data_IF_509596011859
#
_entry.id   IF_509596011859
#
_cell.length_a   1.000
_cell.length_b   1.000
_cell.length_c   1.000
_cell.angle_alpha   90.00
_cell.angle_beta   90.00
_cell.angle_gamma   90.00
#
_symmetry.space_group_name_H-M   'P 1'
#
loop_
_entity.id
_entity.type
_entity.pdbx_description
1 polymer ?
#
# COMPACT_ATOMS: atom_id res chain seq x y z
N UNK A 1 -24.70 -15.42 -26.98
CA UNK A 1 -24.80 -15.92 -25.22
C UNK A 1 -23.75 -14.90 -24.82
N UNK A 2 -23.60 -15.26 -23.73
CA UNK A 2 -22.84 -13.93 -22.49
C UNK A 2 -22.71 -12.70 -23.16
N UNK A 3 -23.96 -11.91 -23.46
CA UNK A 3 -23.53 -10.93 -24.41
C UNK A 3 -23.40 -9.83 -23.35
N UNK A 4 -22.53 -9.75 -22.37
CA UNK A 4 -22.00 -9.05 -21.12
C UNK A 4 -20.64 -8.74 -21.84
N UNK A 5 -19.64 -9.33 -22.98
CA UNK A 5 -18.92 -9.15 -23.69
C UNK A 5 -18.84 -8.30 -25.25
N UNK A 6 -20.14 -7.93 -25.19
CA UNK A 6 -20.27 -6.91 -26.09
C UNK A 6 -21.06 -5.73 -25.86
N UNK A 7 -21.02 -5.20 -24.56
CA UNK A 7 -21.51 -4.44 -23.71
C UNK A 7 -21.18 -2.67 -24.22
N UNK A 8 -19.37 -3.07 -24.66
CA UNK A 8 -18.78 -2.19 -24.16
C UNK A 8 -18.40 -1.53 -25.78
N UNK A 9 -19.31 -0.59 -26.35
CA UNK A 9 -19.37 -0.46 -27.31
C UNK A 9 -18.10 0.20 -28.42
N UNK A 10 -17.00 0.72 -27.63
CA UNK A 10 -15.51 1.01 -28.15
C UNK A 10 -14.79 -0.41 -28.23
N UNK A 11 -15.47 -1.27 -27.65
CA UNK A 11 -14.29 -2.53 -27.54
C UNK A 11 -14.73 -3.50 -28.98
N UNK A 12 -13.06 -3.22 -29.65
CA UNK A 12 -12.72 -3.78 -30.72
C UNK A 12 -13.75 -5.16 -30.93
N UNK A 13 -14.36 -5.98 -30.23
CA UNK A 13 -14.75 -7.13 -30.23
C UNK A 13 -16.22 -6.84 -30.46
N UNK A 14 -16.43 -5.59 -29.55
CA UNK A 14 -18.23 -5.52 -30.32
C UNK A 14 -18.19 -4.46 -31.30
N UNK A 15 -16.94 -3.96 -32.25
CA UNK A 15 -17.07 -3.29 -33.51
C UNK A 15 -17.44 -4.86 -34.09
N UNK A 16 -16.20 -5.65 -34.15
CA UNK A 16 -16.34 -6.76 -35.20
C UNK A 16 -17.36 -7.68 -35.26
N UNK A 17 -18.45 -8.08 -34.27
CA UNK A 17 -19.41 -8.50 -34.26
C UNK A 17 -20.34 -7.69 -34.73
N UNK A 18 -20.45 -6.80 -34.61
CA UNK A 18 -21.16 -5.72 -35.28
C UNK A 18 -21.36 -5.86 -36.83
N UNK A 19 -20.23 -5.95 -37.39
CA UNK A 19 -20.09 -5.85 -38.59
C UNK A 19 -20.21 -6.97 -39.40
N UNK A 20 -21.18 -8.15 -38.54
CA UNK A 20 -20.76 -9.40 -39.13
C UNK A 20 -22.90 -9.19 -39.87
N UNK A 21 -23.16 -9.71 -41.30
CA UNK A 21 -24.21 -9.31 -41.82
C UNK A 21 -25.43 -9.86 -40.89
N UNK A 22 -26.22 -9.78 -40.59
CA UNK A 22 -27.27 -10.09 -39.85
C UNK A 22 -28.55 -9.43 -40.42
N UNK A 23 -29.63 -10.40 -40.29
CA UNK A 23 -31.14 -10.05 -40.48
C UNK A 23 -31.71 -9.54 -39.18
N UNK A 24 -31.59 -10.73 -37.98
CA UNK A 24 -31.88 -10.37 -36.97
C UNK A 24 -30.97 -11.06 -36.36
N UNK A 25 -30.55 -9.81 -35.07
CA UNK A 25 -29.43 -9.69 -33.74
C UNK A 25 -30.60 -9.67 -32.70
N UNK A 26 -30.08 -10.83 -31.86
CA UNK A 26 -30.35 -11.48 -30.54
C UNK A 26 -29.26 -12.14 -29.47
N UNK A 27 -29.56 -11.14 -28.31
CA UNK A 27 -28.79 -11.63 -26.97
C UNK A 27 -29.48 -12.05 -25.96
N UNK A 28 -28.37 -13.13 -25.52
CA UNK A 28 -28.79 -13.73 -24.15
C UNK A 28 -27.94 -13.36 -23.02
N UNK A 29 -28.43 -12.67 -22.21
CA UNK A 29 -27.30 -12.67 -20.89
C UNK A 29 -28.26 -13.13 -19.67
N UNK A 30 -27.33 -13.28 -18.58
CA UNK A 30 -27.99 -13.54 -17.07
C UNK A 30 -27.94 -12.19 -16.05
N UNK A 31 -27.23 -11.47 -16.77
CA UNK A 31 -27.09 -9.83 -16.03
C UNK A 31 -26.63 -8.34 -16.53
N UNK A 32 -27.76 -7.96 -17.41
CA UNK A 32 -27.50 -7.11 -18.60
C UNK A 32 -27.25 -5.61 -17.88
N UNK A 33 -26.96 -6.10 -16.46
CA UNK A 33 -26.84 -4.58 -15.84
C UNK A 33 -25.27 -4.76 -14.70
N UNK A 34 -24.58 -4.49 -15.06
CA UNK A 34 -23.03 -4.83 -14.34
C UNK A 34 -22.69 -3.85 -13.43
N UNK A 35 -22.14 -2.73 -14.21
CA UNK A 35 -22.06 -1.26 -13.55
C UNK A 35 -22.75 -0.32 -13.85
N UNK A 36 -23.37 0.02 -14.94
CA UNK A 36 -24.17 1.26 -15.10
C UNK A 36 -25.36 1.17 -16.16
N UNK A 37 -26.41 2.39 -16.13
CA UNK A 37 -27.07 2.02 -17.43
C UNK A 37 -26.47 2.20 -18.54
N UNK A 38 -25.54 2.39 -19.13
CA UNK A 38 -25.01 1.76 -20.47
C UNK A 38 -24.80 0.64 -20.60
N UNK A 39 -24.65 -0.21 -19.52
CA UNK A 39 -24.29 -1.84 -20.18
C UNK A 39 -25.76 -2.06 -21.31
N UNK A 40 -26.52 -1.88 -20.49
CA UNK A 40 -27.89 -1.63 -21.76
C UNK A 40 -27.89 -1.29 -22.88
N UNK A 41 -27.57 0.27 -23.09
CA UNK A 41 -27.31 0.78 -24.26
C UNK A 41 -26.40 0.13 -25.34
N UNK A 42 -25.24 -0.72 -24.76
CA UNK A 42 -24.33 -1.39 -25.53
C UNK A 42 -25.23 -2.52 -26.10
N UNK A 43 -25.85 -3.00 -25.34
CA UNK A 43 -27.18 -4.07 -25.91
C UNK A 43 -28.42 -3.79 -26.77
N UNK A 44 -28.71 -2.39 -26.61
CA UNK A 44 -29.34 -2.18 -27.47
C UNK A 44 -28.84 -1.66 -28.91
N UNK A 45 -27.50 -1.07 -28.61
CA UNK A 45 -26.90 -0.41 -29.77
C UNK A 45 -26.82 -1.76 -30.63
N UNK A 46 -26.06 -3.14 -29.94
CA UNK A 46 -25.92 -4.29 -30.78
C UNK A 46 -27.09 -4.93 -31.27
N UNK A 47 -28.32 -4.82 -30.81
CA UNK A 47 -29.61 -5.33 -31.20
C UNK A 47 -29.79 -4.75 -32.47
N UNK A 48 -29.50 -3.53 -32.98
CA UNK A 48 -29.50 -2.31 -34.08
C UNK A 48 -30.90 -1.79 -34.17
N UNK A 49 -31.53 -1.53 -32.97
CA UNK A 49 -32.87 -1.24 -32.68
C UNK A 49 -33.42 0.44 -32.45
N UNK A 50 -33.36 0.82 -34.16
CA UNK A 50 -33.61 2.51 -34.31
C UNK A 50 -35.19 2.50 -33.56
N UNK A 51 -35.34 3.85 -33.33
CA UNK A 51 -33.94 4.81 -33.14
C UNK A 51 -33.07 4.71 -31.76
N UNK A 52 -33.39 4.14 -31.16
CA UNK A 52 -32.89 3.83 -30.26
C UNK A 52 -31.46 3.42 -29.77
N UNK A 53 -30.67 2.65 -30.81
CA UNK A 53 -29.56 2.46 -31.13
C UNK A 53 -28.26 3.88 -31.28
N UNK A 54 -29.09 4.86 -31.19
CA UNK A 54 -28.25 6.67 -30.66
C UNK A 54 -28.48 6.56 -29.88
N UNK A 55 -27.32 7.19 -29.57
CA UNK A 55 -26.39 7.36 -27.77
C UNK A 55 -27.43 8.45 -27.48
N UNK A 56 -27.75 9.61 -28.24
CA UNK A 56 -27.98 10.77 -27.88
C UNK A 56 -29.45 10.83 -27.27
N UNK A 57 -29.96 9.79 -27.95
CA UNK A 57 -31.66 9.23 -27.31
C UNK A 57 -31.61 8.49 -25.92
N UNK A 58 -30.75 7.35 -26.39
CA UNK A 58 -30.37 6.72 -24.53
C UNK A 58 -30.23 7.59 -23.49
N UNK A 59 -29.31 8.56 -24.28
CA UNK A 59 -28.77 9.56 -22.65
C UNK A 59 -29.80 10.72 -22.22
N UNK A 60 -30.75 10.69 -23.29
CA UNK A 60 -32.06 11.69 -22.48
C UNK A 60 -32.97 10.44 -22.00
N UNK A 61 -33.72 9.19 -22.44
CA UNK A 61 -33.81 8.04 -21.65
C UNK A 61 -33.07 7.80 -20.46
N UNK A 62 -32.29 7.71 -20.33
CA UNK A 62 -31.01 7.45 -19.33
C UNK A 62 -30.86 9.30 -18.15
N UNK A 63 -31.07 9.83 -18.23
CA UNK A 63 -31.16 11.14 -17.69
C UNK A 63 -32.60 11.35 -17.26
N UNK A 64 -33.78 11.15 -18.15
CA UNK A 64 -35.22 10.79 -17.05
C UNK A 64 -35.30 10.17 -16.49
N UNK A 65 -34.83 8.76 -16.47
CA UNK A 65 -34.50 7.90 -15.49
C UNK A 65 -34.24 8.16 -13.77
N UNK A 66 -32.77 9.17 -14.35
CA UNK A 66 -32.01 9.17 -13.41
C UNK A 66 -32.63 10.62 -12.31
N UNK A 67 -33.62 11.04 -13.31
CA UNK A 67 -34.20 12.30 -12.63
C UNK A 67 -35.66 11.53 -11.91
N UNK A 68 -36.38 10.11 -11.79
CA UNK A 68 -36.97 9.52 -10.94
C UNK A 68 -37.90 9.17 -11.67
N UNK A 69 -38.14 9.29 -13.41
CA UNK A 69 -38.84 9.02 -14.06
C UNK A 69 -38.55 7.98 -14.97
N UNK A 70 -39.14 6.62 -14.67
CA UNK A 70 -38.41 5.16 -15.57
C UNK A 70 -39.15 4.51 -16.53
N UNK A 71 -40.35 5.52 -16.71
CA UNK A 71 -41.44 5.02 -17.56
C UNK A 71 -41.24 4.84 -18.82
N UNK A 72 -40.60 5.84 -19.62
CA UNK A 72 -39.98 5.67 -20.89
C UNK A 72 -38.82 4.81 -20.91
N UNK A 73 -38.28 4.73 -20.47
CA UNK A 73 -37.16 3.97 -20.42
C UNK A 73 -37.73 2.27 -20.51
N UNK A 74 -38.43 2.06 -19.21
CA UNK A 74 -39.19 1.00 -19.23
C UNK A 74 -39.97 0.28 -20.65
N UNK A 75 -40.21 1.52 -20.89
CA UNK A 75 -41.56 1.01 -22.30
C UNK A 75 -40.88 0.98 -23.44
N UNK A 76 -39.50 1.25 -23.78
CA UNK A 76 -38.48 0.85 -24.61
C UNK A 76 -38.14 -0.40 -24.60
N UNK A 77 -37.60 -0.82 -23.31
CA UNK A 77 -37.13 -1.95 -22.66
C UNK A 77 -38.09 -3.52 -22.86
N UNK A 78 -39.10 -3.07 -22.57
CA UNK A 78 -40.39 -3.88 -22.50
C UNK A 78 -40.90 -4.69 -23.86
N UNK A 79 -40.28 -3.73 -24.90
CA UNK A 79 -40.61 -4.08 -26.59
C UNK A 79 -39.60 -5.00 -27.27
N UNK A 80 -37.99 -4.86 -26.30
CA UNK A 80 -36.69 -5.42 -27.08
C UNK A 80 -36.27 -6.35 -26.32
N UNK A 81 -36.75 -6.54 -24.49
CA UNK A 81 -36.33 -7.61 -23.87
C UNK A 81 -37.47 -8.54 -23.17
N UNK A 82 -36.81 -9.25 -22.88
CA UNK A 82 -37.83 -10.51 -22.47
C UNK A 82 -36.57 -10.87 -21.05
N UNK A 83 -37.27 -11.17 -19.52
CA UNK A 83 -36.82 -10.93 -18.54
C UNK A 83 -37.55 -12.30 -17.68
N UNK A 84 -37.50 -13.74 -17.76
CA UNK A 84 -37.77 -14.28 -16.76
C UNK A 84 -37.01 -14.60 -15.32
N UNK A 85 -37.83 -13.80 -14.26
CA UNK A 85 -37.20 -14.30 -13.08
C UNK A 85 -37.25 -15.30 -12.59
N UNK A 86 -36.16 -16.10 -11.98
CA UNK A 86 -36.19 -17.61 -11.00
C UNK A 86 -37.51 -17.52 -10.07
N UNK A 87 -37.92 -16.27 -9.47
CA UNK A 87 -39.01 -16.42 -8.81
C UNK A 87 -40.36 -16.87 -9.50
N UNK A 88 -40.36 -16.81 -11.00
CA UNK A 88 -41.71 -16.96 -11.82
C UNK A 88 -41.89 -18.46 -11.97
N UNK A 89 -40.44 -19.73 -12.07
CA UNK A 89 -40.34 -20.45 -12.47
C UNK A 89 -39.52 -21.73 -11.21
N UNK A 90 -39.38 -21.20 -9.98
CA UNK A 90 -38.64 -21.78 -9.40
C UNK A 90 -39.46 -23.47 -8.93
N UNK A 91 -40.52 -22.63 -8.89
CA UNK A 91 -41.69 -24.10 -8.41
C UNK A 91 -41.31 -25.45 -9.61
N UNK A 92 -41.14 -24.69 -11.45
CA UNK A 92 -40.98 -25.90 -11.57
C UNK A 92 -39.51 -26.68 -12.21
N UNK A 93 -38.41 -26.09 -11.62
CA UNK A 93 -36.98 -26.01 -11.47
C UNK A 93 -36.64 -27.73 -10.80
N UNK A 94 -37.18 -27.30 -9.67
CA UNK A 94 -37.29 -28.74 -8.67
C UNK A 94 -35.84 -28.23 -8.02
N UNK A 95 -35.30 -26.98 -7.63
CA UNK A 95 -34.00 -26.46 -7.35
C UNK A 95 -33.76 -26.47 -6.17
N UNK A 96 -32.85 -26.90 -5.19
CA UNK A 96 -32.70 -26.64 -4.26
C UNK A 96 -32.44 -25.23 -3.44
N UNK A 97 -33.02 -25.17 -2.33
CA UNK A 97 -32.56 -24.12 -1.33
C UNK A 97 -31.60 -23.78 -1.86
N UNK A 98 -31.14 -22.32 -1.92
CA UNK A 98 -29.36 -22.08 -1.90
C UNK A 98 -29.81 -21.50 -0.79
N UNK A 99 -28.38 -21.56 0.20
CA UNK A 99 -27.83 -21.66 1.35
C UNK A 99 -26.61 -20.78 1.59
N UNK A 100 -26.70 -19.57 2.35
CA UNK A 100 -25.18 -19.19 2.16
C UNK A 100 -24.82 -19.03 3.27
N UNK A 101 -23.50 -20.06 3.85
CA UNK A 101 -22.83 -19.73 5.37
C UNK A 101 -21.19 -19.30 4.88
N UNK A 102 -21.41 -18.00 5.89
CA UNK A 102 -20.27 -17.06 6.12
C UNK A 102 -19.31 -18.21 7.54
N UNK A 103 -18.00 -18.37 6.92
CA UNK A 103 -17.29 -18.80 7.42
C UNK A 103 -16.00 -17.29 8.26
N UNK A 104 -16.06 -17.25 9.14
CA UNK A 104 -15.64 -15.77 9.43
C UNK A 104 -14.16 -16.65 10.25
N UNK A 105 -13.11 -16.47 9.59
CA UNK A 105 -11.45 -16.53 9.68
C UNK A 105 -10.64 -15.45 10.02
N UNK A 106 -10.39 -15.67 11.36
CA UNK A 106 -9.19 -15.43 12.20
C UNK A 106 -7.94 -14.99 11.70
N UNK A 107 -7.65 -13.99 11.52
CA UNK A 107 -5.45 -14.08 11.28
C UNK A 107 -5.56 -14.29 12.40
N UNK A 108 -3.83 -14.75 12.20
CA UNK A 108 -2.67 -15.09 13.27
C UNK A 108 -1.95 -14.18 14.19
N UNK A 109 -1.35 -14.07 14.79
CA UNK A 109 -1.01 -12.72 15.93
C UNK A 109 0.07 -12.22 14.69
N UNK A 110 0.87 -13.01 13.90
CA UNK A 110 1.77 -12.37 12.82
C UNK A 110 1.18 -11.50 11.62
N UNK A 111 0.14 -12.19 11.31
CA UNK A 111 -0.51 -11.29 10.17
C UNK A 111 -1.58 -10.38 10.61
N UNK A 112 -2.08 -10.50 11.74
CA UNK A 112 -2.72 -9.03 12.21
C UNK A 112 -2.19 -8.07 13.02
N UNK A 113 -0.58 -8.26 13.70
CA UNK A 113 0.18 -7.53 13.52
C UNK A 113 0.69 -6.66 12.26
N UNK A 114 0.70 -7.39 11.20
CA UNK A 114 1.18 -6.70 9.68
C UNK A 114 -0.04 -5.83 9.41
N UNK A 115 -1.23 -6.20 10.08
CA UNK A 115 -2.81 -5.79 9.04
C UNK A 115 -2.68 -4.66 9.72
N UNK A 116 -2.58 -4.37 11.15
CA UNK A 116 -2.48 -3.44 12.26
C UNK A 116 -1.94 -2.23 11.71
N UNK A 117 -0.63 -2.41 11.56
CA UNK A 117 0.63 -1.12 10.86
C UNK A 117 0.23 -1.26 9.90
N UNK A 118 -0.11 -1.47 8.64
CA UNK A 118 -0.64 -1.21 7.55
C UNK A 118 -2.12 -0.67 7.55
N UNK A 119 -3.04 -0.85 8.30
CA UNK A 119 -4.20 -0.11 8.96
C UNK A 119 -4.24 1.30 9.01
N UNK A 120 -3.24 0.99 10.11
CA UNK A 120 -3.08 2.29 10.64
C UNK A 120 -2.13 3.48 9.42
N UNK A 121 -1.13 2.71 8.39
CA UNK A 121 -0.56 3.68 7.61
C UNK A 121 -2.14 3.94 5.96
N UNK A 122 -2.76 3.25 5.81
CA UNK A 122 -3.52 3.57 5.07
C UNK A 122 -5.08 4.51 5.75
N UNK A 123 -5.22 4.14 6.96
CA UNK A 123 -6.07 5.27 7.87
C UNK A 123 -5.11 6.86 7.65
N UNK A 124 -4.49 6.79 7.56
CA UNK A 124 -3.36 8.46 7.13
C UNK A 124 -3.84 8.89 5.91
N UNK A 125 -3.14 7.62 5.10
CA UNK A 125 -3.48 8.03 3.66
C UNK A 125 -4.87 8.62 2.94
N UNK A 126 -5.87 7.93 3.83
CA UNK A 126 -7.24 8.49 3.71
C UNK A 126 -7.65 9.58 3.68
N UNK A 127 -7.15 9.71 5.21
CA UNK A 127 -7.49 11.06 6.38
C UNK A 127 -6.75 12.01 5.26
N UNK A 128 -5.81 12.29 4.74
CA UNK A 128 -5.22 13.26 3.73
C UNK A 128 -5.98 13.13 2.20
N UNK A 129 -5.86 12.33 1.93
CA UNK A 129 -7.16 12.33 0.55
C UNK A 129 -8.27 12.82 1.07
N UNK A 130 -8.86 13.01 2.13
CA UNK A 130 -10.48 13.41 2.38
C UNK A 130 -9.87 14.97 2.76
N UNK A 131 -9.29 15.15 3.40
CA UNK A 131 -9.17 16.42 3.76
C UNK A 131 -8.76 17.69 2.79
N UNK A 132 -8.38 16.91 1.15
CA UNK A 132 -8.33 17.51 0.10
C UNK A 132 -9.61 17.91 -0.45
N UNK A 133 -10.21 16.93 -0.15
CA UNK A 133 -11.50 16.41 -0.58
C UNK A 133 -12.92 17.36 -0.21
N UNK A 134 -12.48 17.88 0.85
CA UNK A 134 -13.38 18.77 2.25
C UNK A 134 -14.50 18.18 2.74
N UNK A 135 -14.44 18.19 4.46
CA UNK A 135 -15.54 17.58 5.06
C UNK A 135 -17.45 17.38 4.75
N UNK A 136 -17.17 18.45 3.88
CA UNK A 136 -18.95 18.24 3.81
C UNK A 136 -19.29 17.60 2.52
N UNK A 137 -18.35 17.08 1.70
CA UNK A 137 -18.87 16.30 0.55
C UNK A 137 -19.57 15.43 0.97
N UNK A 138 -20.65 14.36 0.63
CA UNK A 138 -21.43 13.51 1.21
C UNK A 138 -20.73 12.61 -0.28
N UNK A 139 -20.33 11.24 0.18
CA UNK A 139 -20.04 10.08 -0.64
C UNK A 139 -20.91 9.68 -1.84
N UNK A 140 -22.11 9.70 -1.36
CA UNK A 140 -23.20 9.29 -2.62
C UNK A 140 -23.44 10.73 -4.00
N UNK A 141 -22.85 12.27 -3.82
CA UNK A 141 -22.44 13.35 -4.59
C UNK A 141 -21.05 12.99 -4.98
N UNK A 142 -20.69 12.12 -4.40
CA UNK A 142 -19.18 12.02 -5.22
C UNK A 142 -19.39 10.98 -6.78
N UNK A 143 -18.23 12.07 -7.76
CA UNK A 143 -18.07 10.75 -8.72
C UNK A 143 -17.61 9.95 -8.17
N UNK A 144 -17.56 8.99 -9.36
CA UNK A 144 -16.94 7.32 -9.40
C UNK A 144 -15.35 7.53 -9.21
N UNK A 145 -14.91 8.77 -9.91
CA UNK A 145 -13.47 9.45 -10.24
C UNK A 145 -13.28 9.13 -8.87
N UNK A 146 -13.28 10.12 -7.68
CA UNK A 146 -13.09 10.84 -6.43
C UNK A 146 -13.39 9.94 -5.88
N UNK A 147 -14.32 9.12 -5.54
CA UNK A 147 -14.62 7.69 -5.13
C UNK A 147 -13.36 6.85 -4.91
N UNK A 148 -12.98 6.40 -6.23
CA UNK A 148 -11.74 5.47 -6.53
C UNK A 148 -10.62 6.12 -6.36
N UNK A 149 -10.25 7.77 -5.85
CA UNK A 149 -9.29 8.13 -5.55
C UNK A 149 -9.38 7.87 -3.72
N UNK A 150 -10.49 8.30 -3.39
CA UNK A 150 -10.65 8.04 -1.95
C UNK A 150 -10.54 6.90 -1.41
N UNK A 151 -10.90 5.47 -1.96
CA UNK A 151 -10.88 4.38 -1.55
C UNK A 151 -9.66 3.96 -1.55
N UNK A 152 -8.63 4.20 -2.80
CA UNK A 152 -7.53 3.75 -3.42
C UNK A 152 -6.33 3.30 -1.94
N UNK A 153 -6.21 4.27 -1.01
CA UNK A 153 -5.44 3.37 0.06
C UNK A 153 -5.91 1.99 0.62
N UNK A 154 -7.44 2.28 0.55
CA UNK A 154 -7.80 1.03 1.38
C UNK A 154 -8.49 0.18 0.61
N UNK A 155 -7.51 -0.01 -0.81
CA UNK A 155 -7.71 -1.25 -1.85
C UNK A 155 -6.32 -2.39 -1.24
N UNK A 156 -5.22 -1.79 -0.22
CA UNK A 156 -4.41 -2.34 0.30
C UNK A 156 -4.87 -3.35 1.23
N UNK A 157 -5.42 -2.71 1.83
CA UNK A 157 -6.28 -4.00 3.22
C UNK A 157 -6.55 -5.33 2.93
N UNK A 158 -7.51 -4.45 1.86
CA UNK A 158 -8.64 -5.83 1.56
C UNK A 158 -7.41 -6.90 0.69
N UNK A 159 -6.21 -6.72 0.18
CA UNK A 159 -5.08 -7.40 -0.22
C UNK A 159 -4.54 -8.28 0.71
N UNK A 160 -4.22 -7.69 1.45
CA UNK A 160 -3.70 -8.12 3.03
C UNK A 160 -4.80 -8.86 3.18
N UNK A 161 -5.80 -9.13 3.60
CA UNK A 161 -6.75 -9.79 3.93
C UNK A 161 -6.49 -11.33 3.75
N UNK A 162 -6.00 -11.42 1.97
CA UNK A 162 -6.15 -12.48 1.42
C UNK A 162 -4.60 -13.32 1.59
N UNK A 163 -3.64 -12.58 1.01
CA UNK A 163 -2.16 -13.29 1.27
C UNK A 163 -1.88 -11.63 1.20
N UNK A 164 -0.88 -11.39 2.47
CA UNK A 164 0.19 -10.01 3.10
C UNK A 164 0.83 -9.57 1.50
N UNK A 165 1.01 -8.41 1.08
CA UNK A 165 1.95 -8.34 0.18
C UNK A 165 2.65 -6.59 0.47
N UNK A 166 3.63 -7.01 0.13
CA UNK A 166 4.95 -5.83 -0.09
C UNK A 166 5.28 -5.39 -1.48
N UNK A 167 5.36 -4.23 -1.29
CA UNK A 167 5.83 -3.68 -2.41
C UNK A 167 7.31 -3.61 -2.54
N UNK A 168 8.24 -4.36 -3.43
CA UNK A 168 9.36 -4.96 -3.40
C UNK A 168 9.69 -3.67 -4.87
N UNK A 169 11.05 -2.89 -4.29
CA UNK A 169 11.55 -2.05 -5.08
C UNK A 169 12.47 -2.50 -5.91
N UNK A 170 12.89 -3.16 -7.24
CA UNK A 170 13.86 -2.85 -7.71
C UNK A 170 14.00 -1.97 -8.90
N UNK A 171 15.31 -1.63 -9.35
CA UNK A 171 15.66 -0.69 -10.01
C UNK A 171 15.16 -0.32 -10.85
N UNK A 172 14.07 -1.02 -11.89
CA UNK A 172 13.85 -0.35 -12.81
C UNK A 172 12.21 -0.80 -12.51
N UNK A 173 11.36 -1.37 -11.64
CA UNK A 173 10.10 -1.84 -11.69
C UNK A 173 9.92 -2.20 -9.91
N UNK A 174 8.61 -1.63 -9.77
CA UNK A 174 8.01 -1.33 -8.36
C UNK A 174 7.00 -3.30 -8.59
N UNK A 175 7.18 -4.36 -7.69
CA UNK A 175 6.55 -5.29 -8.33
C UNK A 175 5.71 -5.79 -7.01
N UNK A 176 4.61 -6.33 -6.98
CA UNK A 176 4.10 -6.53 -5.85
C UNK A 176 4.56 -8.08 -5.34
N UNK A 177 5.51 -8.16 -4.06
CA UNK A 177 5.55 -10.03 -3.99
C UNK A 177 4.49 -9.96 -2.68
N UNK A 178 3.98 -11.53 -2.81
CA UNK A 178 3.07 -11.97 -1.92
C UNK A 178 3.65 -12.88 -1.29
N UNK A 179 3.28 -12.87 0.01
CA UNK A 179 4.05 -13.27 1.47
C UNK A 179 3.72 -14.44 1.87
N UNK A 180 4.34 -15.53 1.92
CA UNK A 180 3.79 -16.94 2.83
C UNK A 180 4.60 -16.38 4.22
N UNK A 181 3.44 -17.06 5.23
CA UNK A 181 3.51 -16.98 6.58
C UNK A 181 4.88 -16.84 7.24
N UNK A 182 5.72 -17.80 6.62
CA UNK A 182 7.17 -17.59 7.12
C UNK A 182 8.05 -16.34 6.32
N UNK A 183 7.91 -16.08 5.19
CA UNK A 183 8.25 -15.33 4.41
C UNK A 183 7.66 -13.60 4.93
N UNK A 184 6.65 -13.50 5.75
CA UNK A 184 6.17 -12.51 6.47
C UNK A 184 7.32 -12.53 7.70
N UNK A 185 7.17 -13.33 8.70
CA UNK A 185 8.22 -13.43 9.49
C UNK A 185 9.18 -13.01 9.65
N UNK A 186 9.99 -13.28 8.35
CA UNK A 186 11.56 -13.02 7.98
C UNK A 186 11.48 -11.06 7.54
N UNK A 187 10.67 -11.20 7.24
CA UNK A 187 10.63 -9.75 6.81
C UNK A 187 10.38 -8.83 7.59
N UNK A 188 9.50 -9.55 9.08
CA UNK A 188 9.17 -8.39 10.41
C UNK A 188 10.28 -8.67 10.98
N UNK A 189 11.07 -9.45 11.47
CA UNK A 189 12.25 -9.70 11.76
C UNK A 189 13.19 -8.47 10.86
N UNK A 190 13.57 -8.83 9.66
CA UNK A 190 14.49 -7.76 9.34
C UNK A 190 14.12 -6.43 9.08
N UNK A 191 12.89 -6.15 9.03
CA UNK A 191 12.27 -5.14 9.25
C UNK A 191 12.51 -4.25 10.53
N UNK A 192 12.32 -5.02 11.84
CA UNK A 192 12.86 -4.39 13.01
C UNK A 192 14.25 -4.28 13.34
N UNK A 193 14.91 -5.29 12.55
CA UNK A 193 16.54 -5.54 12.92
C UNK A 193 16.47 -3.81 12.26
N UNK A 194 16.40 -3.29 11.20
CA UNK A 194 16.49 -2.26 10.68
C UNK A 194 16.07 -1.45 10.75
N UNK A 195 15.43 -1.11 11.71
CA UNK A 195 14.72 0.03 12.69
C UNK A 195 15.19 0.29 13.96
N UNK A 196 15.64 -0.66 14.70
CA UNK A 196 16.53 -0.74 15.89
C UNK A 196 17.87 -0.44 15.46
N UNK A 197 18.46 -1.07 14.20
CA UNK A 197 20.56 -0.34 13.74
C UNK A 197 19.89 1.10 13.11
N UNK A 198 18.94 1.61 13.13
CA UNK A 198 18.51 3.28 12.77
C UNK A 198 18.56 3.80 13.60
N UNK A 199 17.23 3.32 14.73
CA UNK A 199 17.52 4.51 16.12
C UNK A 199 18.93 4.17 16.45
N UNK A 200 19.73 3.13 16.72
CA UNK A 200 20.91 2.99 17.14
C UNK A 200 22.19 4.23 17.26
N UNK A 201 21.97 4.30 15.12
CA UNK A 201 22.82 4.92 14.57
C UNK A 201 22.50 6.75 15.22
N UNK A 202 21.30 7.10 14.82
CA UNK A 202 20.45 8.13 15.38
C UNK A 202 21.11 8.54 17.10
N UNK A 203 21.02 7.58 18.07
CA UNK A 203 21.77 7.93 19.33
C UNK A 203 23.04 7.73 19.34
N UNK A 204 23.73 7.28 18.53
CA UNK A 204 25.51 7.38 18.39
C UNK A 204 25.93 8.39 17.63
N UNK A 205 25.50 8.91 16.73
CA UNK A 205 25.63 10.16 16.08
C UNK A 205 25.02 11.47 16.52
N UNK A 206 24.19 11.28 17.65
CA UNK A 206 23.61 12.42 18.35
C UNK A 206 24.78 12.71 19.79
N UNK A 207 25.52 11.89 20.30
CA UNK A 207 26.40 11.49 21.15
C UNK A 207 27.67 11.83 20.51
N UNK A 208 28.28 11.66 19.33
CA UNK A 208 29.33 11.98 18.76
C UNK A 208 29.25 13.64 18.81
N UNK A 209 28.31 13.92 18.14
CA UNK A 209 27.63 15.94 17.60
C UNK A 209 27.54 16.12 19.14
N UNK A 210 27.33 15.69 20.37
CA UNK A 210 26.97 16.66 21.13
C UNK A 210 28.58 16.62 22.28
N UNK A 211 29.73 15.42 21.92
CA UNK A 211 30.81 15.42 21.91
C UNK A 211 31.80 16.50 21.26
N UNK A 212 31.45 16.64 20.09
CA UNK A 212 32.38 17.68 19.31
C UNK A 212 31.85 18.52 19.65
N UNK A 213 30.71 19.11 20.14
CA UNK A 213 30.10 20.85 20.39
C UNK A 213 31.01 21.18 21.72
N UNK A 214 31.19 20.05 22.48
CA UNK A 214 32.19 19.96 23.84
C UNK A 214 33.48 20.41 23.22
N UNK A 215 33.97 19.83 22.25
CA UNK A 215 35.73 19.92 21.73
C UNK A 215 35.19 21.20 21.18
N UNK A 216 34.57 22.24 20.32
CA UNK A 216 34.15 23.12 20.15
C UNK A 216 34.70 23.81 21.60
N UNK A 217 34.17 23.97 22.25
CA UNK A 217 34.10 25.25 23.64
C UNK A 217 35.30 24.52 24.32
N UNK A 218 36.00 23.98 23.58
CA UNK A 218 37.38 23.58 24.51
C UNK A 218 37.00 22.76 25.89
N UNK A 219 36.09 22.23 26.00
CA UNK A 219 35.54 21.39 27.58
C UNK A 219 35.86 20.02 27.45
N UNK A 220 37.43 19.85 27.04
CA UNK A 220 38.00 18.30 26.55
C UNK A 220 37.21 17.18 27.78
N UNK A 221 37.32 17.04 28.92
CA UNK A 221 36.95 16.13 29.84
C UNK A 221 35.48 15.74 29.30
N UNK A 222 34.76 16.58 29.13
CA UNK A 222 33.05 16.35 28.93
C UNK A 222 33.52 15.67 27.44
N UNK A 223 33.86 15.97 26.45
CA UNK A 223 33.99 15.59 25.06
C UNK A 223 34.55 14.31 25.23
N UNK A 224 35.29 13.80 25.79
CA UNK A 224 35.85 12.55 26.34
C UNK A 224 35.01 11.41 26.74
N UNK A 225 34.41 12.46 28.02
CA UNK A 225 33.42 11.13 28.44
C UNK A 225 32.44 11.03 27.59
N UNK A 226 31.93 12.14 26.61
CA UNK A 226 30.52 11.70 25.67
C UNK A 226 31.39 10.98 24.14
N UNK A 227 32.36 10.77 24.07
CA UNK A 227 32.98 9.63 23.28
C UNK A 227 33.20 8.58 23.87
N UNK A 228 33.72 8.21 24.81
CA UNK A 228 33.79 7.16 25.72
C UNK A 228 32.23 6.23 26.01
N UNK A 229 31.11 7.04 25.98
CA UNK A 229 29.75 7.12 26.04
C UNK A 229 29.42 6.42 24.78
N UNK A 230 29.42 6.62 23.51
CA UNK A 230 29.53 6.42 22.53
C UNK A 230 30.50 5.25 22.32
N UNK A 231 31.37 4.70 22.79
CA UNK A 231 31.52 3.68 22.19
C UNK A 231 31.12 2.46 22.92
N UNK A 232 30.73 2.58 24.68
CA UNK A 232 30.49 1.69 25.49
C UNK A 232 28.71 1.42 24.47
N UNK A 233 28.53 1.99 23.83
CA UNK A 233 27.17 1.53 23.17
C UNK A 233 27.56 0.36 22.29
N UNK A 234 28.70 0.66 21.22
CA UNK A 234 29.07 -0.38 20.35
C UNK A 234 29.75 -1.49 21.05
N UNK A 235 29.93 -1.24 23.01
CA UNK A 235 30.42 -2.67 23.45
C UNK A 235 29.12 -3.41 23.59
N UNK A 236 28.46 -2.77 24.28
CA UNK A 236 26.79 -3.02 24.39
C UNK A 236 25.81 -3.71 23.55
N UNK A 237 26.64 -3.30 22.32
CA UNK A 237 25.45 -3.40 21.07
C UNK A 237 26.38 -4.51 20.35
N UNK A 238 26.17 -5.55 20.20
CA UNK A 238 27.48 -7.03 19.56
C UNK A 238 25.78 -7.53 18.61
N UNK A 239 26.99 -8.16 17.45
CA UNK A 239 25.72 -9.11 16.32
C UNK A 239 24.45 -8.40 15.18
N UNK A 240 23.66 -8.68 15.50
CA UNK A 240 22.75 -8.92 14.21
C UNK A 240 22.16 -7.23 14.61
N UNK A 241 22.25 -6.46 16.14
CA UNK A 241 22.06 -5.43 15.73
C UNK A 241 23.48 -4.54 17.07
N UNK A 242 23.81 -3.69 15.78
CA UNK A 242 25.56 -3.27 16.35
C UNK A 242 25.51 -1.60 15.78
N UNK A 243 26.54 -0.82 16.04
CA UNK A 243 27.01 0.39 15.93
C UNK A 243 27.85 0.33 14.76
N UNK A 244 27.51 1.18 13.48
CA UNK A 244 28.19 1.27 12.42
C UNK A 244 29.17 1.64 12.64
N UNK A 245 30.21 0.76 12.09
CA UNK A 245 31.94 1.06 12.60
C UNK A 245 32.09 2.47 12.07
N UNK A 246 31.78 3.17 10.85
CA UNK A 246 32.10 4.48 11.02
C UNK A 246 31.69 5.60 12.12
N UNK A 247 30.69 5.01 13.03
CA UNK A 247 30.41 6.26 13.91
C UNK A 247 31.74 6.24 15.36
N UNK A 248 31.81 4.47 15.24
CA UNK A 248 32.98 4.35 16.51
C UNK A 248 34.12 4.74 15.83
N UNK A 249 34.76 4.58 14.94
CA UNK A 249 36.20 5.43 13.61
C UNK A 249 35.86 6.84 14.43
N UNK A 250 34.84 7.53 14.10
CA UNK A 250 34.47 8.82 14.34
C UNK A 250 34.75 9.40 15.87
N UNK A 251 34.25 8.45 16.86
CA UNK A 251 34.40 8.34 18.15
C UNK A 251 35.60 8.27 18.84
N UNK A 252 36.71 6.99 18.22
CA UNK A 252 37.83 6.88 18.76
C UNK A 252 38.78 7.67 18.15
N UNK A 253 38.93 8.39 17.11
CA UNK A 253 39.47 9.42 16.85
C UNK A 253 39.48 10.31 17.08
N UNK A 254 38.17 11.14 17.22
CA UNK A 254 38.26 12.33 18.32
C UNK A 254 38.47 12.19 19.64
N UNK A 255 38.10 10.92 20.44
CA UNK A 255 38.68 10.70 21.53
C UNK A 255 40.21 10.57 21.83
N UNK A 256 41.19 10.01 20.98
CA UNK A 256 42.60 10.09 20.80
C UNK A 256 42.80 11.91 20.87
N UNK A 257 42.34 12.51 19.95
CA UNK A 257 42.75 13.89 19.49
C UNK A 257 41.81 14.59 21.14
N UNK A 258 41.49 14.11 21.23
CA UNK A 258 40.56 15.29 22.58
C UNK A 258 42.02 15.10 23.75
N UNK A 259 42.09 13.58 24.15
CA UNK A 259 42.63 13.18 24.94
C UNK A 259 44.34 13.11 25.26
N UNK A 260 45.00 13.91 24.02
CA UNK A 260 46.30 14.43 23.38
C UNK A 260 45.90 16.47 23.88
N UNK A 261 44.99 16.82 23.53
CA UNK A 261 44.61 18.13 23.95
C UNK A 261 44.59 18.24 24.99
N UNK A 262 43.68 17.82 25.74
CA UNK A 262 43.88 17.96 27.32
C UNK A 262 44.64 17.62 28.30
N UNK A 263 45.90 17.77 27.44
CA UNK A 263 47.21 17.42 28.71
C UNK A 263 46.66 16.12 29.57
N UNK A 264 48.61 15.89 30.05
CA UNK A 264 48.41 14.29 31.15
C UNK A 264 48.20 15.10 32.74
N UNK A 265 47.35 13.89 33.34
CA UNK A 265 46.52 13.68 34.58
C UNK A 265 46.43 12.42 35.03
N UNK A 266 47.62 11.10 34.58
CA UNK A 266 48.01 10.36 35.27
C UNK A 266 49.14 9.78 34.90
N UNK A 267 49.37 8.44 35.65
CA UNK A 267 50.78 7.46 35.50
C UNK A 267 51.17 7.34 33.80
N UNK A 268 52.20 7.62 33.34
CA UNK A 268 52.77 8.04 32.07
C UNK A 268 52.51 6.59 31.03
N UNK A 269 52.76 5.37 31.94
CA UNK A 269 52.14 4.32 30.81
C UNK A 269 50.70 3.72 31.19
N UNK A 270 50.27 4.04 31.45
CA UNK A 270 48.71 3.33 31.71
C UNK A 270 47.97 4.25 30.34
N UNK A 271 48.27 5.81 30.77
CA UNK A 271 47.35 6.65 29.37
C UNK A 271 48.27 6.53 27.87
N UNK A 272 49.44 5.87 28.18
CA UNK A 272 49.96 5.29 26.13
C UNK A 272 49.32 3.99 26.17
N UNK A 273 49.47 3.38 26.70
CA UNK A 273 48.41 1.71 27.10
C UNK A 273 46.93 1.88 26.44
N UNK A 274 46.20 3.11 27.01
CA UNK A 274 45.23 3.27 26.34
C UNK A 274 44.56 4.04 25.37
N UNK A 275 45.97 4.71 25.01
CA UNK A 275 45.81 5.44 23.42
C UNK A 275 45.89 4.28 22.26
N UNK A 276 47.01 3.17 22.86
CA UNK A 276 47.15 2.15 21.82
C UNK A 276 46.15 1.11 21.49
N UNK A 277 45.44 0.96 22.54
CA UNK A 277 44.30 0.27 23.01
C UNK A 277 43.12 0.78 21.56
N UNK A 278 42.97 2.05 22.12
CA UNK A 278 42.19 2.55 21.10
C UNK A 278 42.35 3.04 19.34
N UNK A 279 43.56 3.25 19.55
CA UNK A 279 44.30 2.99 17.75
C UNK A 279 44.36 1.54 17.41
N UNK A 280 44.64 0.65 17.92
CA UNK A 280 44.14 -0.61 17.26
C UNK A 280 42.94 -1.01 17.08
N UNK A 281 42.17 -0.55 18.06
CA UNK A 281 40.66 -0.85 17.82
C UNK A 281 39.99 0.26 16.70
N UNK A 282 40.32 1.03 16.52
CA UNK A 282 40.37 2.34 15.35
C UNK A 282 40.64 1.38 13.82
N UNK A 283 41.69 0.91 13.83
CA UNK A 283 42.66 0.23 12.66
C UNK A 283 41.97 -0.95 12.71
N UNK A 284 41.28 -1.78 13.21
CA UNK A 284 40.10 -3.28 13.39
C UNK A 284 39.21 -3.07 12.90
N UNK A 285 38.47 -1.25 12.73
CA UNK A 285 36.99 -1.11 12.22
C UNK A 285 37.31 -0.50 11.01
N UNK A 286 38.68 0.13 10.41
CA UNK A 286 38.87 0.55 9.31
C UNK A 286 39.17 -0.24 8.19
N UNK A 287 39.71 -1.50 8.81
CA UNK A 287 39.35 -2.72 8.05
C UNK A 287 38.82 -3.75 7.49
N UNK A 288 37.60 -3.63 8.00
CA UNK A 288 36.21 -4.44 8.19
C UNK A 288 35.16 -4.09 7.45
#
# INVERSE_FOLDING_TARGET
DEAQMVEGIHNQTTKMVKTLPAVHRWTVTGTPIEKSMDNLYGLVHFLDYSPYNDYQLWRQLNYQYQQGNPRPLLAVMSRIMWRTCKAAVLDQLGIPPQTEVLHKITMSDLQNFFYRTEHAKCATAFREKAAYLGRNLSMARMTIQTLNLLMEPLRKLRQDCVIPSILHKSDQLTTKKLLTPNELREHLVLNNEMECKSALRTIVSSINGMAAVHVIRREYEQAAKLYKSALRWADDYQGTISVDSLLQIHALYNLIEVLEMNGFVGEEETFRKQLRDYEERCAKLEWK
#
